data_IF_939637904195
#
_entry.id   IF_939637904195
#
_cell.length_a   1.000
_cell.length_b   1.000
_cell.length_c   1.000
_cell.angle_alpha   90.00
_cell.angle_beta   90.00
_cell.angle_gamma   90.00
#
_symmetry.space_group_name_H-M   'P 1'
#
loop_
_entity.id
_entity.type
_entity.pdbx_description
1 polymer ?
#
# COMPACT_ATOMS: atom_id res chain seq x y z
N UNK A 1 -0.70 18.94 -13.09
CA UNK A 1 -0.43 18.63 -11.44
C UNK A 1 -2.02 18.59 -10.75
N UNK A 2 -1.93 17.61 -10.00
CA UNK A 2 -3.48 17.89 -9.12
C UNK A 2 -4.25 18.60 -8.74
N UNK A 3 -5.09 19.58 -8.84
CA UNK A 3 -5.02 20.47 -8.01
C UNK A 3 -5.55 20.04 -6.74
N UNK A 4 -5.04 20.67 -5.62
CA UNK A 4 -5.86 20.79 -4.10
C UNK A 4 -7.15 21.15 -4.26
N UNK A 5 -8.07 19.97 -4.35
CA UNK A 5 -9.54 20.40 -4.22
C UNK A 5 -10.14 20.31 -2.79
N UNK A 6 -10.94 21.36 -2.40
CA UNK A 6 -11.17 21.86 -1.47
C UNK A 6 -12.06 20.86 -0.89
N UNK A 7 -12.38 20.77 0.53
CA UNK A 7 -13.08 20.25 1.65
C UNK A 7 -14.56 19.93 1.00
N UNK A 8 -14.99 21.22 0.59
CA UNK A 8 -16.33 21.14 -0.49
C UNK A 8 -16.36 19.90 -1.20
N UNK A 9 -15.19 19.63 -2.01
CA UNK A 9 -15.05 18.71 -3.17
C UNK A 9 -15.66 17.47 -2.09
N UNK A 10 -14.66 16.92 -1.50
CA UNK A 10 -14.94 15.80 -0.94
C UNK A 10 -16.29 15.68 -0.70
N UNK A 11 -17.25 17.02 0.18
CA UNK A 11 -18.45 17.06 1.18
C UNK A 11 -19.42 16.24 -0.19
N UNK A 12 -19.11 16.83 -1.12
CA UNK A 12 -20.28 16.94 -2.78
C UNK A 12 -20.66 15.45 -2.75
N UNK A 13 -19.29 14.62 -2.54
CA UNK A 13 -19.23 13.71 -3.23
C UNK A 13 -19.56 12.23 -2.22
N UNK A 14 -19.41 12.36 -0.81
CA UNK A 14 -19.02 11.72 0.25
C UNK A 14 -20.66 10.97 0.51
N UNK A 15 -21.77 11.16 0.01
CA UNK A 15 -23.07 10.93 0.45
C UNK A 15 -22.80 9.85 -0.83
N UNK A 16 -22.17 9.48 -1.91
CA UNK A 16 -22.21 8.54 -2.86
C UNK A 16 -21.37 7.20 -2.44
N UNK A 17 -21.66 6.07 -1.70
CA UNK A 17 -20.78 4.70 -1.93
C UNK A 17 -20.16 4.58 -2.94
N UNK A 18 -20.67 4.89 -4.03
CA UNK A 18 -19.95 3.69 -4.88
C UNK A 18 -18.47 4.76 -5.50
N UNK A 19 -18.24 6.11 -4.75
CA UNK A 19 -17.09 7.13 -4.94
C UNK A 19 -16.26 7.09 -4.01
N UNK A 20 -16.60 6.21 -2.68
CA UNK A 20 -16.01 6.01 -1.80
C UNK A 20 -15.15 4.66 -1.77
N UNK A 21 -13.53 4.99 -1.30
CA UNK A 21 -12.78 3.53 -1.03
C UNK A 21 -12.25 3.92 0.11
N UNK A 22 -12.05 2.71 0.91
CA UNK A 22 -11.22 2.77 1.69
C UNK A 22 -10.05 1.79 1.72
N UNK A 23 -9.00 1.91 1.97
CA UNK A 23 -7.75 0.97 2.17
C UNK A 23 -7.03 0.97 2.88
N UNK A 24 -5.86 0.24 3.66
CA UNK A 24 -5.12 -0.33 4.46
C UNK A 24 -3.85 -0.02 3.51
N UNK A 25 -2.47 0.07 4.67
CA UNK A 25 -1.44 -0.16 4.13
C UNK A 25 -0.74 -1.10 4.79
N UNK A 26 -0.44 -2.07 4.42
CA UNK A 26 0.44 -3.26 5.41
C UNK A 26 1.74 -3.54 4.43
N UNK A 27 2.82 -4.12 5.44
CA UNK A 27 4.27 -3.68 5.21
C UNK A 27 5.16 -4.64 6.20
N UNK A 28 6.31 -5.70 5.78
CA UNK A 28 7.19 -5.67 6.96
C UNK A 28 7.73 -4.51 7.68
N UNK A 29 8.43 -4.29 7.93
CA UNK A 29 9.12 -3.28 8.35
C UNK A 29 10.58 -2.82 7.76
N UNK A 30 10.40 -1.35 7.77
CA UNK A 30 11.85 -1.37 6.62
C UNK A 30 11.80 -1.27 5.05
N UNK A 31 10.22 -1.88 4.53
CA UNK A 31 9.39 -2.38 3.18
C UNK A 31 9.60 -1.50 2.62
N UNK A 32 9.30 0.14 3.25
CA UNK A 32 8.96 1.73 3.15
C UNK A 32 7.41 1.97 2.99
N UNK A 33 6.16 1.33 3.95
CA UNK A 33 5.01 1.38 4.12
C UNK A 33 5.05 3.02 4.24
N UNK A 34 5.83 3.63 5.49
CA UNK A 34 5.37 4.75 6.14
C UNK A 34 6.22 6.05 4.15
N UNK A 35 7.21 5.51 3.56
CA UNK A 35 7.44 6.32 2.42
C UNK A 35 6.50 6.25 1.40
N UNK A 36 5.80 5.17 1.21
CA UNK A 36 4.91 5.13 0.33
C UNK A 36 3.80 5.94 0.61
N UNK A 37 3.51 5.76 1.95
CA UNK A 37 2.10 6.59 2.32
C UNK A 37 2.11 8.33 2.15
N UNK A 38 3.71 8.60 2.94
CA UNK A 38 4.47 10.05 2.60
C UNK A 38 4.33 10.83 0.96
N UNK A 39 4.53 9.58 -0.09
CA UNK A 39 4.78 9.88 -1.45
C UNK A 39 3.10 9.85 -1.86
N UNK A 40 1.76 8.94 -1.47
CA UNK A 40 1.00 9.26 -1.71
C UNK A 40 0.42 10.44 -1.25
N UNK A 41 0.74 11.35 -0.23
CA UNK A 41 -0.25 12.59 0.65
C UNK A 41 0.64 13.42 -0.46
N UNK A 42 2.16 13.61 -1.09
CA UNK A 42 2.33 14.21 -1.84
C UNK A 42 1.74 14.55 -2.99
N UNK A 43 1.15 12.91 -3.61
CA UNK A 43 0.69 13.40 -5.23
C UNK A 43 -0.53 13.86 -5.35
N UNK A 44 -1.23 13.68 -3.76
CA UNK A 44 -2.65 13.66 -3.54
C UNK A 44 -2.76 15.57 -2.99
N UNK A 45 -1.19 16.58 -2.81
CA UNK A 45 -1.30 17.42 -3.01
C UNK A 45 -1.42 18.57 -0.95
N UNK A 46 -1.31 17.15 0.10
CA UNK A 46 -2.06 17.55 0.94
C UNK A 46 -0.73 17.79 1.75
N UNK A 47 0.90 17.31 1.49
CA UNK A 47 1.85 17.60 1.60
C UNK A 47 2.99 18.02 0.76
N UNK A 48 3.80 18.96 1.14
CA UNK A 48 4.41 19.83 0.07
C UNK A 48 5.32 18.04 -0.47
N UNK A 49 5.73 18.21 -1.73
CA UNK A 49 6.76 17.10 -2.43
C UNK A 49 7.81 17.19 -1.67
N UNK A 50 8.76 18.24 -1.20
CA UNK A 50 10.12 18.82 -0.69
C UNK A 50 10.39 17.91 0.65
N UNK A 51 8.87 17.37 1.66
CA UNK A 51 8.71 17.09 2.49
C UNK A 51 8.47 15.84 2.95
N UNK A 52 8.19 15.40 1.72
CA UNK A 52 7.63 13.41 1.75
C UNK A 52 8.81 12.73 1.24
N UNK A 53 8.45 11.97 2.14
CA UNK A 53 9.74 10.63 2.86
C UNK A 53 10.65 11.28 3.62
N UNK A 54 10.66 12.80 4.47
CA UNK A 54 10.96 12.97 5.73
C UNK A 54 10.54 13.28 6.68
N UNK A 55 9.24 13.47 6.53
CA UNK A 55 8.42 14.42 7.26
C UNK A 55 7.86 13.06 8.44
N UNK A 56 7.68 11.84 7.85
CA UNK A 56 7.17 10.57 8.44
C UNK A 56 5.47 11.53 8.81
N UNK A 57 5.08 12.15 7.94
CA UNK A 57 3.90 12.35 7.89
C UNK A 57 2.48 11.84 8.72
N UNK A 58 2.52 10.80 9.01
CA UNK A 58 1.41 10.02 9.40
C UNK A 58 2.52 9.75 10.75
N UNK A 59 3.29 9.79 11.32
CA UNK A 59 3.66 9.64 12.22
C UNK A 59 3.78 10.47 13.57
N UNK A 60 2.94 11.17 14.05
CA UNK A 60 2.68 11.97 15.04
C UNK A 60 3.35 12.09 16.33
N UNK A 61 3.63 11.06 16.88
CA UNK A 61 3.75 10.72 17.81
C UNK A 61 5.88 10.85 17.93
N UNK A 62 6.08 11.42 18.99
CA UNK A 62 8.06 11.83 19.18
C UNK A 62 8.46 9.75 19.24
N UNK A 63 7.75 9.41 19.76
CA UNK A 63 8.47 7.85 19.27
C UNK A 63 8.77 7.02 18.40
N UNK A 64 7.56 7.30 17.88
CA UNK A 64 7.12 7.00 16.38
C UNK A 64 8.30 7.09 15.90
N UNK A 65 8.48 8.39 15.61
CA UNK A 65 9.75 9.61 14.84
C UNK A 65 11.03 9.04 15.00
N UNK A 66 11.09 8.91 16.52
CA UNK A 66 12.67 8.30 17.17
C UNK A 66 12.78 7.14 16.84
N UNK A 67 11.80 5.54 16.78
CA UNK A 67 11.82 4.61 16.25
C UNK A 67 11.64 3.83 14.74
N UNK A 68 11.47 5.22 13.72
CA UNK A 68 11.05 4.64 12.64
C UNK A 68 9.81 4.04 12.14
N UNK A 69 8.92 3.93 13.35
CA UNK A 69 8.04 2.73 13.34
C UNK A 69 7.03 3.66 14.02
N UNK A 70 5.77 2.98 12.79
CA UNK A 70 4.54 3.40 13.04
C UNK A 70 4.12 2.73 14.39
N UNK A 71 3.58 3.52 15.42
CA UNK A 71 3.02 2.55 16.53
C UNK A 71 1.40 2.70 16.71
N UNK A 72 0.75 4.03 15.81
CA UNK A 72 -0.63 4.31 15.88
C UNK A 72 -1.00 4.69 14.20
N UNK A 73 -2.13 3.90 14.07
CA UNK A 73 -2.65 3.87 12.78
C UNK A 73 -3.39 5.60 12.18
N UNK A 74 -2.88 5.79 11.61
CA UNK A 74 -3.21 7.60 10.96
C UNK A 74 -4.33 7.59 9.97
N UNK A 75 -5.46 8.15 9.58
CA UNK A 75 -6.33 7.62 8.80
C UNK A 75 -6.27 9.46 8.27
N UNK A 76 -6.02 8.91 7.04
CA UNK A 76 -6.01 10.30 6.14
C UNK A 76 -6.98 10.34 5.00
N UNK A 77 -7.94 11.10 4.71
CA UNK A 77 -9.08 11.04 3.56
C UNK A 77 -8.40 12.00 2.22
N UNK A 78 -8.06 11.49 1.26
CA UNK A 78 -7.48 11.70 -0.36
C UNK A 78 -8.68 11.87 -1.17
N UNK A 79 -8.69 12.84 -1.95
CA UNK A 79 -9.67 13.15 -3.50
C UNK A 79 -8.91 12.49 -4.68
N UNK A 80 -9.33 11.76 -5.38
CA UNK A 80 -9.06 11.52 -6.39
C UNK A 80 -9.74 11.51 -7.36
N UNK A 81 -9.35 11.79 -8.84
CA UNK A 81 -9.52 12.38 -10.22
C UNK A 81 -9.21 11.54 -10.87
N UNK A 82 -10.09 10.53 -11.83
CA UNK A 82 -9.53 9.44 -12.54
C UNK A 82 -9.46 10.04 -13.74
N UNK A 83 -8.76 9.65 -15.19
CA UNK A 83 -8.70 10.29 -16.56
C UNK A 83 -9.72 10.15 -17.01
N UNK A 84 -10.86 9.06 -16.82
CA UNK A 84 -12.11 9.20 -17.34
C UNK A 84 -12.95 10.70 -16.57
N UNK A 85 -12.26 11.48 -15.74
CA UNK A 85 -12.89 12.76 -14.96
C UNK A 85 -14.20 11.71 -13.70
N UNK A 86 -14.38 10.75 -13.56
CA UNK A 86 -14.62 10.05 -12.37
C UNK A 86 -13.67 10.79 -11.25
N UNK A 87 -14.82 11.33 -10.09
CA UNK A 87 -14.41 11.27 -8.96
C UNK A 87 -14.58 10.55 -7.91
N UNK A 88 -13.49 10.95 -7.07
CA UNK A 88 -13.31 9.37 -6.05
C UNK A 88 -12.86 10.11 -4.44
N UNK A 89 -12.91 9.73 -3.24
CA UNK A 89 -12.96 9.97 -2.19
C UNK A 89 -12.09 8.63 -1.67
N UNK A 90 -10.80 8.66 -1.16
CA UNK A 90 -10.39 7.47 -0.96
C UNK A 90 -10.00 7.82 0.29
N UNK A 91 -10.16 7.24 1.06
CA UNK A 91 -9.92 6.90 2.93
C UNK A 91 -8.62 5.78 3.03
N UNK A 92 -7.26 6.40 3.42
CA UNK A 92 -5.98 5.79 3.48
C UNK A 92 -6.35 5.54 4.97
N UNK A 93 -5.82 4.36 5.28
CA UNK A 93 -5.55 4.09 6.80
C UNK A 93 -3.96 3.55 7.08
N UNK A 94 -3.14 3.71 7.55
CA UNK A 94 -1.76 3.46 7.85
C UNK A 94 -1.96 2.41 9.18
N UNK A 95 -1.55 1.52 8.79
CA UNK A 95 -1.38 0.34 10.18
C UNK A 95 0.05 0.52 10.81
N UNK A 96 -0.01 0.13 11.68
CA UNK A 96 1.24 -0.63 12.41
C UNK A 96 2.18 -1.52 11.91
N UNK A 97 3.00 -1.23 11.27
CA UNK A 97 3.86 -2.56 10.88
C UNK A 97 4.40 -3.73 11.42
N UNK A 98 4.64 -3.59 13.30
CA UNK A 98 5.16 -4.75 14.08
C UNK A 98 4.03 -5.27 14.60
N UNK A 99 4.72 -6.95 15.19
CA UNK A 99 3.83 -8.05 15.23
C UNK A 99 3.01 -7.30 16.58
N UNK A 100 3.58 -6.97 17.91
CA UNK A 100 3.05 -6.66 18.78
C UNK A 100 1.73 -6.23 19.06
N UNK A 101 1.11 -5.25 17.35
CA UNK A 101 -0.02 -4.45 17.44
C UNK A 101 -0.67 -5.32 16.45
N UNK A 102 -1.20 -6.60 16.91
CA UNK A 102 -2.04 -7.16 16.20
C UNK A 102 -3.23 -6.82 16.05
N UNK A 103 -3.58 -6.62 17.62
CA UNK A 103 -5.30 -6.43 17.57
C UNK A 103 -5.61 -4.73 17.00
N UNK A 104 -4.26 -3.66 16.58
CA UNK A 104 -5.09 -2.54 16.37
C UNK A 104 -4.47 -2.74 15.12
N UNK A 105 -4.19 -4.16 13.81
CA UNK A 105 -4.40 -4.62 12.55
C UNK A 105 -5.64 -5.17 12.13
N UNK A 106 -6.07 -5.79 12.99
CA UNK A 106 -7.57 -6.62 12.92
C UNK A 106 -8.10 -5.08 12.63
N UNK A 107 -8.42 -4.15 13.94
CA UNK A 107 -9.56 -3.53 13.71
C UNK A 107 -9.57 -2.07 12.59
N UNK A 108 -8.27 -2.07 12.66
CA UNK A 108 -7.77 -1.67 11.39
C UNK A 108 -8.39 -2.33 9.61
N UNK A 109 -8.21 -3.29 9.60
CA UNK A 109 -8.31 -4.30 8.76
C UNK A 109 -10.18 -4.16 8.55
N UNK A 110 -11.19 -4.41 9.72
CA UNK A 110 -12.22 -4.43 9.10
C UNK A 110 -12.77 -3.02 8.64
N UNK A 111 -12.56 -1.90 8.76
CA UNK A 111 -12.64 -1.10 8.02
C UNK A 111 -12.30 -0.41 7.16
N UNK A 112 -12.02 -1.03 5.93
CA UNK A 112 -11.79 -1.72 4.71
C UNK A 112 -11.51 -2.34 4.02
N UNK A 113 -11.60 -2.05 2.90
CA UNK A 113 -12.34 -2.38 1.75
C UNK A 113 -11.24 -3.36 0.78
N UNK A 114 -10.35 -2.62 0.41
CA UNK A 114 -8.84 -3.37 -0.23
C UNK A 114 -7.35 -3.04 1.16
N UNK A 115 -6.23 -3.54 0.67
CA UNK A 115 -5.28 -3.60 1.48
C UNK A 115 -4.34 -3.76 0.39
N UNK A 116 -3.29 -2.73 0.42
CA UNK A 116 -1.76 -2.52 -0.27
C UNK A 116 -0.67 -3.17 0.33
N UNK A 117 -0.35 -4.18 -0.29
CA UNK A 117 0.48 -4.86 0.85
C UNK A 117 1.94 -5.00 0.23
N UNK A 118 3.04 -3.88 0.39
CA UNK A 118 4.05 -3.37 0.25
C UNK A 118 4.91 -4.35 0.52
N UNK A 119 6.22 -4.86 -0.35
CA UNK A 119 7.12 -5.89 -0.44
C UNK A 119 8.27 -4.94 -0.93
N UNK A 120 9.27 -5.19 -0.69
CA UNK A 120 10.56 -4.90 -1.14
C UNK A 120 10.86 -5.81 -2.06
N UNK A 121 11.83 -4.98 -3.63
CA UNK A 121 11.50 -6.24 -4.52
C UNK A 121 12.62 -6.72 -4.45
N UNK A 122 13.71 -6.50 -3.01
CA UNK A 122 15.05 -7.46 -3.10
C UNK A 122 14.84 -8.43 -1.63
N UNK A 123 14.24 -8.19 -1.01
CA UNK A 123 13.88 -8.95 0.18
C UNK A 123 12.62 -10.29 -0.33
N UNK A 124 11.71 -9.53 -1.04
CA UNK A 124 10.47 -10.46 -0.86
C UNK A 124 9.37 -10.07 0.01
N UNK A 125 8.74 -11.67 0.22
CA UNK A 125 7.85 -11.80 1.32
C UNK A 125 8.15 -12.01 2.45
N UNK A 126 8.43 -11.54 3.25
CA UNK A 126 8.98 -11.73 4.60
C UNK A 126 7.93 -12.42 5.53
N UNK A 127 8.42 -13.12 6.52
CA UNK A 127 7.27 -13.84 7.36
C UNK A 127 6.40 -13.02 8.19
N UNK A 128 6.99 -11.30 8.63
CA UNK A 128 5.75 -10.45 8.98
C UNK A 128 4.75 -9.93 8.07
N UNK A 129 4.92 -10.36 6.33
CA UNK A 129 4.15 -10.00 5.05
C UNK A 129 3.39 -10.62 5.18
N UNK A 130 3.93 -12.00 5.77
CA UNK A 130 2.74 -13.25 5.44
C UNK A 130 1.66 -13.38 6.78
N UNK A 131 2.20 -12.86 7.79
CA UNK A 131 1.32 -12.50 8.68
C UNK A 131 -0.15 -11.87 8.87
N UNK A 132 0.57 -10.23 8.46
CA UNK A 132 -0.56 -9.07 8.14
C UNK A 132 -1.25 -9.84 6.76
N UNK A 133 -0.88 -10.51 6.12
CA UNK A 133 -1.76 -10.78 4.85
C UNK A 133 -2.81 -11.70 5.11
N UNK A 134 -2.30 -12.93 5.63
CA UNK A 134 -3.00 -13.80 6.35
C UNK A 134 -4.20 -12.92 6.86
N UNK A 135 -4.03 -12.63 8.12
CA UNK A 135 -4.83 -11.29 8.76
C UNK A 135 -6.08 -10.94 7.54
N UNK A 136 -5.69 -10.12 6.92
CA UNK A 136 -6.30 -9.49 6.09
C UNK A 136 -6.92 -10.20 5.06
N UNK A 137 -6.32 -11.66 4.72
CA UNK A 137 -7.24 -12.60 4.01
C UNK A 137 -8.65 -13.13 5.14
N UNK A 138 -8.29 -13.43 6.25
CA UNK A 138 -9.26 -13.59 7.16
C UNK A 138 -10.35 -12.92 7.35
N UNK A 139 -10.00 -11.61 7.48
CA UNK A 139 -10.74 -10.73 7.49
C UNK A 139 -11.48 -9.95 6.31
N UNK A 140 -11.82 -11.03 4.98
CA UNK A 140 -12.20 -10.64 3.80
C UNK A 140 -11.65 -9.52 3.30
N UNK A 141 -10.80 -9.01 3.61
CA UNK A 141 -10.14 -7.56 3.00
C UNK A 141 -9.11 -7.95 1.43
N UNK A 142 -9.68 -7.37 0.34
CA UNK A 142 -8.76 -8.36 -1.21
C UNK A 142 -7.78 -7.21 -0.78
N UNK A 143 -6.58 -8.06 -1.25
CA UNK A 143 -4.77 -7.60 -1.23
C UNK A 143 -5.20 -7.03 -2.80
N UNK A 144 -3.68 -6.16 -2.55
CA UNK A 144 -3.29 -5.56 -4.28
C UNK A 144 -1.81 -5.77 -3.42
N UNK A 145 -0.79 -5.86 -4.37
CA UNK A 145 0.89 -6.23 -4.22
C UNK A 145 1.12 -4.80 -4.87
N UNK A 146 1.99 -4.27 -4.09
CA UNK A 146 3.15 -2.99 -4.81
C UNK A 146 4.56 -3.44 -4.05
N UNK A 147 5.51 -3.82 -4.76
CA UNK A 147 6.75 -4.24 -4.98
C UNK A 147 7.38 -2.66 -5.14
N UNK A 148 7.66 -2.31 -4.09
CA UNK A 148 8.77 -1.31 -4.09
C UNK A 148 10.12 -1.67 -3.47
N UNK A 149 10.88 -0.77 -4.00
CA UNK A 149 12.09 -0.57 -4.19
C UNK A 149 13.13 -1.35 -5.08
N UNK A 150 12.09 -0.74 -6.31
CA UNK A 150 12.95 -1.67 -7.78
C UNK A 150 13.76 -0.70 -7.93
N UNK A 151 13.83 0.55 -8.03
CA UNK A 151 15.60 1.14 -7.77
C UNK A 151 17.11 0.27 -7.23
N UNK A 152 16.35 -0.64 -6.11
CA UNK A 152 17.81 -1.55 -5.79
C UNK A 152 18.20 -2.02 -6.72
N UNK A 153 17.09 -3.32 -7.15
CA UNK A 153 16.86 -4.16 -8.41
C UNK A 153 18.12 -3.71 -10.05
N UNK A 154 18.11 -2.60 -9.88
CA UNK A 154 19.50 -1.86 -10.88
C UNK A 154 20.56 -1.25 -10.33
N UNK A 155 20.37 -0.53 -9.55
CA UNK A 155 21.57 0.26 -8.60
C UNK A 155 22.01 -0.41 -7.51
N UNK A 156 21.65 -1.90 -7.28
CA UNK A 156 23.05 -2.47 -6.05
C UNK A 156 22.78 -3.67 -6.51
N UNK A 157 21.40 -4.70 -7.27
CA UNK A 157 22.02 -6.03 -7.78
C UNK A 157 22.31 -6.16 -9.34
N UNK A 158 22.24 -4.94 -10.10
CA UNK A 158 22.53 -5.07 -11.27
C UNK A 158 21.96 -6.10 -11.78
N UNK A 159 20.75 -6.28 -12.15
CA UNK A 159 20.13 -7.46 -12.84
C UNK A 159 19.68 -6.94 -14.05
N UNK A 160 19.99 -7.99 -15.32
CA UNK A 160 19.66 -8.13 -16.50
C UNK A 160 18.30 -7.78 -16.64
N UNK A 161 17.29 -7.17 -17.65
CA UNK A 161 16.24 -7.45 -18.07
C UNK A 161 15.09 -8.53 -17.73
N UNK A 162 15.67 -9.76 -18.32
CA UNK A 162 15.18 -10.94 -17.65
C UNK A 162 15.19 -11.52 -16.88
N UNK A 163 16.44 -11.59 -16.18
CA UNK A 163 16.89 -11.83 -14.68
C UNK A 163 15.73 -10.97 -13.73
N UNK A 164 15.65 -9.68 -13.88
CA UNK A 164 14.44 -8.91 -12.99
C UNK A 164 12.78 -9.54 -13.32
N UNK A 165 12.92 -9.78 -14.46
CA UNK A 165 11.73 -9.87 -14.99
C UNK A 165 11.38 -11.49 -13.84
N UNK A 166 12.03 -12.48 -14.16
CA UNK A 166 12.02 -13.49 -13.54
C UNK A 166 12.08 -13.30 -12.12
N UNK A 167 12.71 -12.63 -11.67
CA UNK A 167 12.79 -12.36 -10.02
C UNK A 167 12.10 -11.57 -9.84
N UNK A 168 11.10 -10.82 -10.17
CA UNK A 168 9.76 -10.20 -9.83
C UNK A 168 8.09 -10.78 -9.76
N UNK A 169 8.27 -11.71 -10.72
CA UNK A 169 7.27 -13.23 -11.18
C UNK A 169 7.41 -13.98 -9.95
N UNK A 170 8.76 -14.46 -9.14
CA UNK A 170 8.51 -15.55 -8.18
C UNK A 170 8.04 -14.78 -6.86
N UNK A 171 8.50 -13.24 -6.69
CA UNK A 171 7.67 -12.61 -5.46
C UNK A 171 5.78 -12.75 -5.70
N UNK A 172 5.58 -12.58 -7.12
CA UNK A 172 4.32 -12.60 -7.08
C UNK A 172 3.31 -13.90 -7.26
N UNK A 173 4.28 -14.66 -7.43
CA UNK A 173 4.36 -16.27 -7.49
C UNK A 173 4.09 -16.41 -5.28
N UNK A 174 4.95 -16.25 -5.18
CA UNK A 174 4.79 -16.16 -3.65
C UNK A 174 4.07 -15.62 -3.08
N UNK A 175 3.72 -14.71 -3.48
CA UNK A 175 2.29 -13.73 -2.68
C UNK A 175 0.88 -14.64 -2.99
N UNK A 176 0.87 -15.00 -4.26
CA UNK A 176 -0.31 -16.03 -4.53
C UNK A 176 -0.42 -16.89 -3.91
N UNK A 177 0.85 -17.43 -3.30
CA UNK A 177 0.75 -18.72 -2.80
C UNK A 177 -0.13 -18.49 -1.15
N UNK A 178 0.38 -17.73 -0.67
CA UNK A 178 -0.42 -17.09 0.63
C UNK A 178 -1.82 -16.68 0.47
N UNK A 179 -1.95 -16.18 -0.41
CA UNK A 179 -3.81 -16.08 -0.93
C UNK A 179 -4.31 -17.49 -1.40
N UNK A 180 -3.64 -18.72 -2.04
CA UNK A 180 -4.00 -20.05 -2.13
C UNK A 180 -3.90 -20.69 -0.42
N UNK A 181 -3.59 -20.44 0.17
CA UNK A 181 -3.25 -20.99 1.93
C UNK A 181 -4.27 -19.95 2.67
N UNK A 182 -4.55 -18.83 2.50
CA UNK A 182 -5.31 -18.21 3.53
C UNK A 182 -6.55 -17.87 3.01
N UNK A 183 -6.66 -17.53 2.29
CA UNK A 183 -8.38 -17.02 1.63
C UNK A 183 -8.91 -18.24 1.36
N UNK A 184 -10.26 -17.71 1.65
CA UNK A 184 -11.66 -18.47 1.62
C UNK A 184 -11.43 -19.36 -0.30
N UNK A 185 -11.77 -20.46 0.08
CA UNK A 185 -12.17 -20.74 -1.04
C UNK A 185 -12.64 -20.05 -2.59
N UNK A 186 -13.87 -19.74 -1.92
CA UNK A 186 -14.84 -18.49 -3.27
C UNK A 186 -13.77 -17.83 -3.75
N UNK A 187 -12.91 -16.83 -2.51
CA UNK A 187 -12.48 -15.78 -3.46
C UNK A 187 -10.90 -16.02 -3.43
N UNK A 188 -10.19 -17.36 -3.59
CA UNK A 188 -8.41 -17.42 -3.74
C UNK A 188 -8.72 -17.27 -5.24
N UNK A 189 -9.49 -17.69 -6.25
CA UNK A 189 -9.29 -17.17 -7.53
C UNK A 189 -9.25 -15.43 -7.61
N UNK A 190 -10.22 -14.91 -7.33
CA UNK A 190 -10.55 -13.84 -7.07
C UNK A 190 -9.80 -12.55 -6.55
N UNK A 191 -8.75 -13.14 -5.37
CA UNK A 191 -8.03 -12.35 -4.97
C UNK A 191 -6.62 -12.94 -5.26
N UNK A 192 -5.96 -13.91 -6.16
CA UNK A 192 -4.83 -13.62 -6.81
C UNK A 192 -4.44 -12.53 -7.57
N UNK A 193 -3.23 -11.96 -7.06
CA UNK A 193 -3.16 -10.88 -7.71
C UNK A 193 -1.98 -11.03 -8.97
N UNK A 194 -2.28 -10.41 -10.38
CA UNK A 194 -1.87 -10.65 -11.45
C UNK A 194 -1.58 -9.22 -12.36
N UNK A 195 -0.48 -9.17 -13.08
CA UNK A 195 -0.21 -7.51 -13.66
C UNK A 195 -1.52 -7.29 -14.47
N UNK A 196 -1.99 -8.37 -15.16
CA UNK A 196 -3.09 -8.60 -16.38
C UNK A 196 -4.27 -7.85 -15.76
N UNK A 197 -4.72 -8.26 -14.41
CA UNK A 197 -6.04 -7.78 -13.36
C UNK A 197 -5.45 -6.37 -12.56
N UNK A 198 -4.74 -5.81 -13.07
CA UNK A 198 -4.17 -4.53 -12.76
C UNK A 198 -3.91 -4.71 -10.93
N UNK A 199 -3.88 -5.47 -10.46
CA UNK A 199 -3.61 -5.46 -9.02
C UNK A 199 -2.36 -6.30 -8.08
N UNK A 200 -0.94 -5.33 -9.06
CA UNK A 200 0.27 -5.23 -9.00
C UNK A 200 1.13 -4.16 -9.31
N UNK A 201 1.65 -3.68 -8.56
CA UNK A 201 2.43 -2.33 -8.87
C UNK A 201 3.48 -2.25 -8.89
N UNK A 202 4.22 -1.38 -9.06
CA UNK A 202 6.29 -1.81 -9.17
C UNK A 202 6.26 -0.11 -9.38
N UNK A 203 7.46 0.14 -8.18
CA UNK A 203 7.96 1.80 -8.43
C UNK A 203 9.12 1.44 -7.27
N UNK A 204 9.24 2.80 -7.11
CA UNK A 204 10.20 3.08 -5.59
C UNK A 204 10.05 4.87 -5.20
N UNK A 205 8.75 4.33 -3.95
CA UNK A 205 8.45 5.11 -2.83
C UNK A 205 9.80 6.20 -2.59
N UNK A 206 10.76 6.26 -2.60
CA UNK A 206 11.58 7.09 -1.85
C UNK A 206 12.26 8.01 -3.30
N UNK A 207 12.17 7.03 -4.80
CA UNK A 207 12.28 8.48 -5.70
C UNK A 207 11.08 8.66 -6.09
N UNK A 208 10.12 8.57 -5.70
CA UNK A 208 8.33 8.80 -5.98
C UNK A 208 8.46 8.35 -7.56
N UNK A 209 8.61 7.22 -7.94
CA UNK A 209 7.61 6.85 -8.97
C UNK A 209 6.81 5.46 -9.05
N UNK A 210 6.35 5.32 -9.59
CA UNK A 210 5.37 3.62 -9.65
C UNK A 210 4.69 3.84 -10.85
N UNK A 211 4.47 2.83 -10.97
CA UNK A 211 3.72 1.84 -12.73
C UNK A 211 3.10 0.77 -12.55
N UNK A 212 1.87 0.53 -13.02
CA UNK A 212 1.26 -0.82 -13.54
C UNK A 212 1.50 -0.92 -14.78
N UNK A 213 0.80 -1.93 -15.48
CA UNK A 213 0.72 -2.54 -16.88
C UNK A 213 -0.70 -2.38 -17.23
#
# INVERSE_FOLDING_TARGET
MPKFKSTQDILRIIGNKDQIRNFGVIAHVDHGKTTMSDSLLAASGIISPSVAGQALALDSMKLEQNRQMTIRGANVTLFYENDDGKEYVINMIDTPGHIDFTGRVTRALRAIDGVVVVSDSVEGIMTQTETVTRQALEERVRPVLYINKIDRLVKELRLDPAAMQKWLSNIIAEFNRLVDLYAEPELKEKWKVSIQGNTVAFGSAKDRWGFNF
#
